data_IF_844847197163
#
_entry.id   IF_844847197163
#
_cell.length_a   1.000
_cell.length_b   1.000
_cell.length_c   1.000
_cell.angle_alpha   90.00
_cell.angle_beta   90.00
_cell.angle_gamma   90.00
#
_symmetry.space_group_name_H-M   'P 1'
#
loop_
_entity.id
_entity.type
_entity.pdbx_description
1 polymer ?
#
# COMPACT_ATOMS: atom_id res chain seq x y z
N UNK A 1 2.87 10.85 -17.89
CA UNK A 1 3.64 11.99 -16.94
C UNK A 1 4.67 12.68 -17.24
N UNK A 2 5.28 13.60 -17.15
CA UNK A 2 6.23 14.80 -17.41
C UNK A 2 6.68 14.36 -15.92
N UNK A 3 8.14 15.29 -16.10
CA UNK A 3 9.23 15.17 -14.99
C UNK A 3 8.65 16.25 -13.81
N UNK A 4 7.99 17.32 -13.90
CA UNK A 4 7.15 18.69 -13.77
C UNK A 4 6.22 17.66 -12.69
N UNK A 5 4.98 16.95 -13.55
CA UNK A 5 4.00 16.35 -13.10
C UNK A 5 4.74 14.81 -12.33
N UNK A 6 6.01 13.87 -12.40
CA UNK A 6 6.16 13.22 -11.65
C UNK A 6 6.89 13.98 -10.30
N UNK A 7 7.77 14.84 -10.19
CA UNK A 7 7.70 15.80 -8.79
C UNK A 7 6.59 15.97 -7.91
N UNK A 8 5.75 16.63 -8.79
CA UNK A 8 4.44 16.83 -7.64
C UNK A 8 4.16 15.29 -7.56
N UNK A 9 3.81 14.12 -8.32
CA UNK A 9 2.76 12.76 -7.50
C UNK A 9 3.94 12.65 -6.71
N UNK A 10 5.46 12.38 -6.53
CA UNK A 10 6.43 12.00 -5.84
C UNK A 10 6.25 12.82 -4.35
N UNK A 11 6.00 13.98 -4.72
CA UNK A 11 5.93 14.73 -3.27
C UNK A 11 4.56 14.22 -2.54
N UNK A 12 3.49 14.54 -3.17
CA UNK A 12 2.09 14.09 -2.91
C UNK A 12 2.32 12.63 -2.41
N UNK A 13 3.29 11.34 -2.62
CA UNK A 13 3.67 10.18 -2.02
C UNK A 13 4.17 10.23 -1.59
N UNK A 14 5.01 10.89 -1.02
CA UNK A 14 6.07 11.20 0.22
C UNK A 14 5.72 11.45 1.35
N UNK A 15 4.45 12.83 1.92
CA UNK A 15 3.52 13.24 2.57
C UNK A 15 2.58 11.82 2.88
N UNK A 16 2.16 11.21 2.06
CA UNK A 16 1.13 10.35 2.33
C UNK A 16 1.75 8.89 3.02
N UNK A 17 3.27 8.62 2.85
CA UNK A 17 3.84 7.79 3.50
C UNK A 17 4.20 8.42 5.20
N UNK A 18 4.43 9.54 5.23
CA UNK A 18 4.99 10.07 6.23
C UNK A 18 3.41 9.93 6.76
N UNK A 19 2.43 10.39 6.26
CA UNK A 19 1.05 9.93 7.60
C UNK A 19 1.09 9.20 8.05
N UNK A 20 0.88 8.08 6.75
CA UNK A 20 1.09 6.63 6.85
C UNK A 20 1.70 6.10 8.49
N UNK A 21 3.00 6.29 8.44
CA UNK A 21 3.85 5.97 9.06
C UNK A 21 3.97 6.67 10.85
N UNK A 22 2.83 8.34 10.47
CA UNK A 22 2.77 8.80 12.17
C UNK A 22 1.14 8.47 12.70
N UNK A 23 0.49 7.38 11.93
CA UNK A 23 -0.57 7.10 12.58
C UNK A 23 -0.58 5.58 12.04
N UNK A 24 0.11 4.90 12.11
CA UNK A 24 0.28 3.37 12.24
C UNK A 24 0.16 2.66 13.21
N UNK A 25 0.26 3.36 14.54
CA UNK A 25 -0.31 2.74 15.70
C UNK A 25 -1.59 2.96 15.64
N UNK A 26 -2.95 3.93 14.92
CA UNK A 26 -3.84 3.42 15.29
C UNK A 26 -4.82 2.52 14.24
N UNK A 27 -4.01 1.79 13.55
CA UNK A 27 -4.46 1.12 12.00
C UNK A 27 -4.44 -0.25 12.83
N UNK A 28 -5.04 -1.40 12.14
CA UNK A 28 -5.64 -2.47 13.02
C UNK A 28 -4.51 -3.05 12.31
N UNK A 29 -3.49 -4.54 13.68
CA UNK A 29 -2.45 -5.15 13.19
C UNK A 29 -2.53 -5.89 12.35
N UNK A 30 -4.18 -6.84 11.98
CA UNK A 30 -4.35 -8.12 11.41
C UNK A 30 -5.70 -7.24 10.57
N UNK A 31 -5.26 -7.61 9.33
CA UNK A 31 -6.46 -6.94 8.61
C UNK A 31 -7.29 -8.09 8.73
N UNK A 32 -9.14 -7.41 8.60
CA UNK A 32 -10.50 -8.30 8.51
C UNK A 32 -10.78 -8.38 7.21
N UNK A 33 -9.44 -9.65 6.74
CA UNK A 33 -9.63 -9.57 5.04
C UNK A 33 -9.89 -11.28 4.62
N UNK A 34 -10.64 -11.93 4.07
CA UNK A 34 -10.35 -12.82 3.61
C UNK A 34 -9.23 -13.25 2.74
N UNK A 35 -8.51 -14.62 2.58
CA UNK A 35 -7.67 -15.00 1.19
C UNK A 35 -8.11 -14.45 0.22
N UNK A 36 -7.40 -14.65 -0.94
CA UNK A 36 -8.02 -14.07 -2.07
C UNK A 36 -9.19 -12.51 -2.34
N UNK A 37 -9.73 -11.77 -1.01
CA UNK A 37 -10.20 -10.51 -1.34
C UNK A 37 -9.31 -9.47 -2.33
N UNK A 38 -8.60 -9.42 -2.91
CA UNK A 38 -7.75 -9.03 -3.85
C UNK A 38 -8.28 -9.36 -4.96
N UNK A 39 -8.43 -10.56 -5.31
CA UNK A 39 -8.30 -10.71 -7.05
C UNK A 39 -10.21 -10.43 -7.29
N UNK A 40 -11.37 -10.11 -6.84
CA UNK A 40 -12.61 -9.19 -7.58
C UNK A 40 -12.41 -8.56 -7.72
N UNK A 41 -11.37 -7.49 -6.93
CA UNK A 41 -11.01 -6.30 -7.08
C UNK A 41 -10.29 -5.24 -8.20
N UNK A 42 -9.51 -6.17 -8.83
CA UNK A 42 -8.58 -6.14 -9.71
C UNK A 42 -9.28 -6.30 -11.01
N UNK A 43 -8.80 -5.79 -12.12
CA UNK A 43 -9.58 -5.48 -13.54
C UNK A 43 -8.75 -7.21 -13.79
N UNK A 44 -9.39 -8.42 -14.60
CA UNK A 44 -8.90 -9.54 -15.02
C UNK A 44 -8.08 -9.45 -16.17
N UNK A 45 -7.39 -8.02 -16.81
CA UNK A 45 -6.54 -7.90 -17.70
C UNK A 45 -6.20 -6.45 -17.22
N UNK A 46 -4.58 -6.08 -17.65
CA UNK A 46 -4.34 -4.74 -17.60
C UNK A 46 -5.16 -4.07 -19.12
N UNK A 47 -5.28 -2.86 -18.44
CA UNK A 47 -5.92 -1.84 -19.15
C UNK A 47 -5.01 -1.26 -20.11
N UNK A 48 -6.09 -0.76 -21.53
CA UNK A 48 -5.24 -0.51 -22.75
C UNK A 48 -4.52 0.81 -22.99
N UNK A 49 -5.50 2.01 -22.39
CA UNK A 49 -4.69 3.03 -22.26
C UNK A 49 -4.39 3.11 -20.55
N UNK A 50 -3.58 4.28 -20.55
CA UNK A 50 -3.23 4.76 -19.41
C UNK A 50 -4.23 5.43 -18.65
N UNK A 51 -4.00 4.90 -17.33
CA UNK A 51 -5.19 5.53 -16.04
C UNK A 51 -4.52 6.82 -15.31
N UNK A 52 -5.11 7.59 -15.05
CA UNK A 52 -4.66 8.82 -14.07
C UNK A 52 -3.89 8.22 -13.08
N UNK A 53 -2.97 9.50 -12.38
CA UNK A 53 -2.32 8.72 -11.40
C UNK A 53 -3.28 9.17 -10.12
N UNK A 54 -4.30 9.85 -10.15
CA UNK A 54 -5.28 10.12 -9.29
C UNK A 54 -5.72 8.62 -8.47
N UNK A 55 -6.29 7.94 -9.86
CA UNK A 55 -7.42 6.94 -9.59
C UNK A 55 -6.32 5.47 -9.27
N UNK A 56 -5.31 5.38 -9.99
CA UNK A 56 -4.63 4.59 -9.10
C UNK A 56 -3.66 5.17 -7.72
N UNK A 57 -4.09 5.98 -7.31
CA UNK A 57 -3.65 6.59 -6.08
C UNK A 57 -4.85 6.01 -4.78
N UNK A 58 -5.79 6.22 -5.54
CA UNK A 58 -7.71 5.77 -4.65
C UNK A 58 -7.35 4.35 -4.59
N UNK A 59 -6.86 3.26 -5.57
CA UNK A 59 -6.64 2.11 -5.31
C UNK A 59 -5.90 1.58 -4.41
N UNK A 60 -4.50 2.08 -4.13
CA UNK A 60 -3.86 2.06 -3.04
C UNK A 60 -4.49 1.98 -1.91
N UNK A 61 -5.41 3.21 -1.86
CA UNK A 61 -6.32 3.44 -0.33
C UNK A 61 -7.40 2.26 -0.33
N UNK A 62 -7.89 2.20 -0.98
CA UNK A 62 -9.53 0.68 -0.82
C UNK A 62 -8.89 -0.38 -1.51
N UNK A 63 -7.88 -0.80 -2.27
CA UNK A 63 -7.62 -2.29 -2.44
C UNK A 63 -6.63 -2.71 -1.61
N UNK A 64 -5.60 -1.83 -1.52
CA UNK A 64 -4.10 -2.55 -0.95
C UNK A 64 -4.22 -2.31 0.42
N UNK A 65 -4.80 -0.61 1.26
CA UNK A 65 -4.53 -0.63 2.76
C UNK A 65 -5.05 -1.59 3.53
N UNK A 66 -6.56 -2.19 3.16
CA UNK A 66 -7.20 -2.99 3.85
C UNK A 66 -7.03 -4.23 4.45
N UNK A 67 -5.82 -4.95 3.35
CA UNK A 67 -5.21 -6.36 3.61
C UNK A 67 -3.48 -6.35 3.95
N UNK A 68 -3.71 -5.01 4.35
CA UNK A 68 -1.82 -5.11 5.04
C UNK A 68 -2.14 -4.89 6.36
N UNK A 69 -0.94 -6.44 6.64
CA UNK A 69 -0.84 -6.71 7.83
C UNK A 69 0.41 -5.77 8.66
N UNK A 70 0.12 -5.70 9.27
CA UNK A 70 1.07 -4.42 10.57
C UNK A 70 1.53 -5.89 11.28
N UNK A 71 2.86 -6.05 11.40
CA UNK A 71 3.39 -6.85 11.82
C UNK A 71 4.42 -5.78 13.15
N UNK A 72 3.66 -5.78 14.39
CA UNK A 72 4.62 -4.84 15.69
C UNK A 72 5.12 -5.88 16.18
N UNK A 73 7.12 -5.86 16.05
CA UNK A 73 7.75 -6.12 16.77
C UNK A 73 7.96 -5.52 17.69
N UNK A 74 8.57 -6.06 18.96
CA UNK A 74 9.10 -5.14 20.14
C UNK A 74 9.46 -3.98 19.91
N UNK A 75 10.59 -3.28 20.89
CA UNK A 75 10.20 -1.86 21.33
C UNK A 75 11.20 -0.74 20.04
N UNK A 76 11.68 -1.28 18.80
CA UNK A 76 12.41 -0.40 17.81
C UNK A 76 12.08 -1.19 16.51
N UNK A 77 11.05 -1.81 16.14
CA UNK A 77 10.44 -1.98 14.46
C UNK A 77 9.34 -2.85 14.26
N UNK A 78 8.85 -1.81 13.06
CA UNK A 78 7.81 -2.07 12.51
C UNK A 78 7.90 -2.88 11.23
N UNK A 79 7.39 -3.99 11.14
CA UNK A 79 7.36 -4.29 9.89
C UNK A 79 5.62 -4.52 8.94
N UNK A 80 6.11 -4.10 8.23
CA UNK A 80 4.93 -3.93 6.79
C UNK A 80 4.94 -5.43 6.21
N UNK A 81 3.84 -6.17 5.85
CA UNK A 81 3.70 -7.63 5.17
C UNK A 81 2.45 -7.62 4.38
N UNK A 82 2.22 -7.98 3.27
CA UNK A 82 1.52 -7.99 2.08
C UNK A 82 1.10 -9.25 2.72
N UNK A 83 0.19 -10.15 2.44
CA UNK A 83 -0.20 -11.34 2.52
C UNK A 83 -0.59 -12.01 1.15
N UNK A 84 0.45 -11.60 0.55
CA UNK A 84 0.53 -12.23 -1.45
C UNK A 84 0.93 -13.64 -0.96
N UNK A 85 0.48 -14.99 -1.27
CA UNK A 85 0.79 -16.47 -1.74
C UNK A 85 2.11 -16.30 -1.31
N UNK A 86 2.75 -16.54 -0.03
CA UNK A 86 4.21 -17.68 0.35
C UNK A 86 5.28 -17.07 0.17
N UNK A 87 5.43 -15.36 -0.56
CA UNK A 87 6.51 -14.66 -0.62
C UNK A 87 7.10 -13.92 0.73
N UNK A 88 7.82 -13.88 1.09
CA UNK A 88 8.23 -12.79 2.23
C UNK A 88 9.16 -11.47 1.72
N UNK A 89 8.37 -11.13 1.07
CA UNK A 89 9.02 -9.30 0.96
C UNK A 89 9.52 -8.84 2.50
N UNK A 90 11.04 -8.74 2.94
CA UNK A 90 11.24 -8.29 3.99
C UNK A 90 11.83 -6.88 3.57
N UNK A 91 11.08 -6.19 3.22
CA UNK A 91 12.15 -4.69 3.64
C UNK A 91 12.15 -4.32 5.29
N UNK A 92 13.57 -4.38 5.63
CA UNK A 92 13.88 -3.19 6.93
C UNK A 92 13.95 -1.96 5.98
N UNK A 93 13.24 -1.47 6.72
CA UNK A 93 13.32 0.39 6.79
C UNK A 93 14.31 0.95 7.92
N UNK A 94 15.91 0.79 7.61
CA UNK A 94 16.71 1.30 8.32
C UNK A 94 16.45 2.37 9.09
#
# INVERSE_FOLDING_TARGET
MDAAEFRKRGKEMVDYVADYLENIDKRQVFPDVEPGYLRPLIPDCAPQDPESFEDVFKDIEKIIMPGELILKEGPTGLKIQIPVVNTRINTQVA
#
